data_IF_272072200650
#
_entry.id   IF_272072200650
#
_cell.length_a   1.000
_cell.length_b   1.000
_cell.length_c   1.000
_cell.angle_alpha   90.00
_cell.angle_beta   90.00
_cell.angle_gamma   90.00
#
_symmetry.space_group_name_H-M   'P 1'
#
loop_
_entity.id
_entity.type
_entity.pdbx_description
1 polymer ?
#
# COMPACT_ATOMS: atom_id res chain seq x y z
N UNK A 1 -18.50 11.24 4.94
CA UNK A 1 -19.49 10.66 5.36
C UNK A 1 -19.61 9.06 4.72
N UNK A 2 -19.66 7.74 5.49
CA UNK A 2 -19.39 6.54 3.89
C UNK A 2 -21.10 6.67 3.29
N UNK A 3 -20.86 6.71 2.11
CA UNK A 3 -22.08 6.09 1.71
C UNK A 3 -22.34 4.97 1.20
N UNK A 4 -23.64 4.64 1.92
CA UNK A 4 -24.22 3.35 2.04
C UNK A 4 -24.77 2.93 0.85
N UNK A 5 -24.07 1.84 0.03
CA UNK A 5 -24.77 1.77 -1.00
C UNK A 5 -25.94 0.51 -1.06
N UNK A 6 -27.34 1.52 -1.49
CA UNK A 6 -28.54 0.56 -1.58
C UNK A 6 -28.60 -0.33 -2.27
N UNK A 7 -28.85 -0.73 -2.00
CA UNK A 7 -29.77 -2.31 -2.53
C UNK A 7 -30.39 -2.28 -3.51
N UNK A 8 -30.70 -2.49 -4.81
CA UNK A 8 -31.52 -2.89 -5.63
C UNK A 8 -32.05 -3.34 -6.07
N UNK A 9 -33.50 -3.56 -5.54
CA UNK A 9 -34.58 -5.23 -5.41
C UNK A 9 -34.89 -5.01 -6.86
N UNK A 10 -35.03 -6.36 -7.44
CA UNK A 10 -35.48 -5.99 -9.07
C UNK A 10 -36.80 -5.85 -9.04
N UNK A 11 -37.07 -5.01 -10.38
CA UNK A 11 -38.62 -4.49 -10.46
C UNK A 11 -39.74 -5.51 -10.46
N UNK A 12 -40.68 -4.67 -9.57
CA UNK A 12 -41.96 -5.55 -9.80
C UNK A 12 -42.54 -5.16 -11.32
N UNK A 13 -42.47 -6.28 -12.08
CA UNK A 13 -43.69 -6.02 -13.70
C UNK A 13 -44.86 -6.12 -13.38
N UNK A 14 -45.85 -5.20 -13.66
CA UNK A 14 -47.04 -5.37 -14.24
C UNK A 14 -46.91 -6.50 -14.92
N UNK A 15 -48.59 -7.39 -14.62
CA UNK A 15 -48.59 -8.73 -15.60
C UNK A 15 -49.61 -8.27 -17.28
N UNK A 16 -48.82 -8.88 -17.92
CA UNK A 16 -49.44 -8.62 -19.29
C UNK A 16 -50.45 -8.72 -19.45
N UNK A 17 -51.59 -7.76 -20.49
CA UNK A 17 -52.88 -7.89 -20.73
C UNK A 17 -53.10 -8.33 -21.70
N UNK A 18 -54.44 -9.23 -22.07
CA UNK A 18 -54.88 -9.89 -23.20
C UNK A 18 -54.56 -9.28 -24.20
N UNK A 19 -54.28 -7.96 -24.59
CA UNK A 19 -54.26 -6.93 -25.94
C UNK A 19 -53.81 -6.15 -25.88
N UNK A 20 -53.12 -5.53 -26.75
CA UNK A 20 -52.51 -4.06 -26.61
C UNK A 20 -53.38 -2.72 -26.04
N UNK A 21 -52.59 -2.59 -24.62
CA UNK A 21 -53.00 -1.71 -23.71
C UNK A 21 -51.93 -0.58 -23.49
N UNK A 22 -52.12 0.46 -24.27
CA UNK A 22 -51.06 1.89 -24.15
C UNK A 22 -50.42 1.75 -22.64
N UNK A 23 -51.38 2.10 -21.65
CA UNK A 23 -51.23 3.18 -20.05
C UNK A 23 -50.51 1.60 -19.65
N UNK A 24 -50.63 0.23 -19.67
CA UNK A 24 -49.90 -0.76 -19.36
C UNK A 24 -48.29 -0.48 -19.75
N UNK A 25 -48.04 -0.36 -21.24
CA UNK A 25 -46.64 -0.42 -21.74
C UNK A 25 -45.93 1.11 -21.40
N UNK A 26 -46.89 2.24 -20.83
CA UNK A 26 -46.67 3.10 -20.44
C UNK A 26 -45.60 2.81 -19.00
N UNK A 27 -46.95 2.43 -18.34
CA UNK A 27 -46.42 1.89 -16.93
C UNK A 27 -45.41 0.85 -16.78
N UNK A 28 -45.01 -0.19 -17.79
CA UNK A 28 -43.99 -1.03 -17.85
C UNK A 28 -42.48 -0.18 -17.77
N UNK A 29 -42.82 0.51 -18.82
CA UNK A 29 -41.49 1.50 -19.50
C UNK A 29 -40.91 1.99 -18.48
N UNK A 30 -42.08 2.96 -18.09
CA UNK A 30 -41.33 3.75 -16.24
C UNK A 30 -40.75 3.01 -15.62
N UNK A 31 -41.31 1.82 -15.15
CA UNK A 31 -40.79 1.26 -13.72
C UNK A 31 -39.27 0.40 -14.38
N UNK A 32 -39.43 -0.22 -15.90
CA UNK A 32 -38.17 -0.60 -16.14
C UNK A 32 -37.25 0.86 -16.79
N UNK A 33 -37.56 1.78 -16.64
CA UNK A 33 -36.76 3.33 -16.25
C UNK A 33 -36.09 3.46 -15.16
N UNK A 34 -37.03 3.19 -14.00
CA UNK A 34 -36.37 3.72 -12.62
C UNK A 34 -35.63 2.73 -12.32
N UNK A 35 -35.84 1.43 -12.48
CA UNK A 35 -35.09 0.13 -12.00
C UNK A 35 -33.33 0.44 -12.78
N UNK A 36 -33.51 0.61 -14.40
CA UNK A 36 -32.34 1.09 -14.66
C UNK A 36 -31.36 2.12 -14.19
N UNK A 37 -31.88 3.33 -13.72
CA UNK A 37 -31.51 4.26 -13.75
C UNK A 37 -31.00 4.23 -12.14
N UNK A 38 -31.62 3.59 -11.03
CA UNK A 38 -31.22 2.89 -10.09
C UNK A 38 -30.07 2.04 -9.93
N UNK A 39 -30.05 1.23 -11.37
CA UNK A 39 -29.13 0.19 -11.05
C UNK A 39 -27.73 1.14 -11.65
N UNK A 40 -27.64 1.92 -12.55
CA UNK A 40 -26.88 2.47 -13.47
C UNK A 40 -26.29 3.76 -11.99
N UNK A 41 -26.85 4.39 -11.06
CA UNK A 41 -26.85 5.10 -10.11
C UNK A 41 -25.72 4.79 -8.78
N UNK A 42 -26.23 3.24 -8.84
CA UNK A 42 -25.56 2.60 -7.90
C UNK A 42 -24.52 1.79 -8.40
N UNK A 43 -24.07 1.92 -9.49
CA UNK A 43 -23.14 1.48 -10.55
C UNK A 43 -21.86 2.74 -10.34
N UNK A 44 -22.50 3.56 -10.46
CA UNK A 44 -21.30 4.88 -11.03
C UNK A 44 -20.94 4.94 -9.48
N UNK A 45 -21.69 4.94 -8.44
CA UNK A 45 -21.22 5.09 -7.11
C UNK A 45 -20.37 4.02 -6.77
N UNK A 46 -20.52 2.81 -7.12
CA UNK A 46 -19.46 1.76 -6.66
C UNK A 46 -18.35 1.85 -7.08
N UNK A 47 -18.27 2.13 -8.64
CA UNK A 47 -17.52 2.49 -9.83
C UNK A 47 -16.30 3.62 -9.64
N UNK A 48 -17.03 4.36 -8.48
CA UNK A 48 -16.22 6.13 -8.13
C UNK A 48 -15.21 6.12 -7.56
N UNK A 49 -14.53 6.82 -8.14
CA UNK A 49 -13.00 7.21 -7.01
C UNK A 49 -13.87 7.10 -5.67
N UNK A 50 -14.47 7.21 -5.09
CA UNK A 50 -14.54 7.26 -3.37
C UNK A 50 -14.87 6.34 -2.80
N UNK A 51 -15.31 5.87 -3.90
CA UNK A 51 -15.69 4.07 -3.38
C UNK A 51 -14.94 2.54 -3.15
N UNK A 52 -13.62 3.18 -3.93
CA UNK A 52 -12.02 2.15 -4.00
C UNK A 52 -13.04 0.72 -4.81
N UNK A 53 -14.67 0.70 -5.56
CA UNK A 53 -14.58 -0.54 -6.52
C UNK A 53 -14.30 -0.32 -8.08
N UNK A 54 -13.60 0.84 -8.23
CA UNK A 54 -12.62 0.90 -9.42
C UNK A 54 -11.48 -0.10 -10.17
N UNK A 55 -11.00 -0.59 -9.02
CA UNK A 55 -10.48 -1.54 -9.18
C UNK A 55 -10.43 -2.89 -9.39
N UNK A 56 -10.80 -3.40 -10.65
CA UNK A 56 -10.98 -4.79 -10.41
C UNK A 56 -9.75 -6.02 -9.82
N UNK A 57 -8.44 -5.38 -9.71
CA UNK A 57 -7.43 -6.14 -8.82
C UNK A 57 -6.98 -4.72 -8.21
N UNK A 58 -7.37 -4.88 -7.13
CA UNK A 58 -6.52 -3.58 -5.53
C UNK A 58 -5.11 -3.33 -5.51
N UNK A 59 -4.44 -2.11 -6.33
CA UNK A 59 -3.02 -2.01 -6.77
C UNK A 59 -2.04 -2.43 -5.14
N UNK A 60 -0.99 -3.14 -5.42
CA UNK A 60 -0.40 -3.72 -4.56
C UNK A 60 1.16 -4.13 -5.07
N UNK A 61 1.47 -3.93 -4.09
CA UNK A 61 3.33 -4.20 -4.29
C UNK A 61 3.79 -5.02 -2.88
N UNK A 62 4.63 -5.89 -3.28
CA UNK A 62 5.81 -6.48 -2.18
C UNK A 62 7.38 -6.73 -2.51
N UNK A 63 8.04 -6.03 -2.07
CA UNK A 63 9.66 -5.91 -2.38
C UNK A 63 10.33 -6.42 -1.21
N UNK A 64 11.44 -6.74 -1.44
CA UNK A 64 12.63 -6.83 -0.87
C UNK A 64 14.14 -7.40 -0.77
N UNK A 65 14.68 -7.24 -0.22
CA UNK A 65 16.33 -6.73 -0.24
C UNK A 65 17.18 -8.38 -0.22
N UNK A 66 17.70 -8.85 -0.40
CA UNK A 66 18.95 -10.06 -0.41
C UNK A 66 19.89 -9.86 -0.20
N UNK A 67 20.23 -8.53 -0.30
CA UNK A 67 22.00 -8.02 0.33
C UNK A 67 21.86 -7.60 2.11
N UNK A 68 23.02 -6.93 2.11
CA UNK A 68 23.23 -6.01 3.21
C UNK A 68 22.94 -4.98 3.24
N UNK A 69 22.69 -3.94 3.64
CA UNK A 69 22.78 -2.46 3.60
C UNK A 69 23.59 -1.72 4.77
N UNK A 70 24.76 -1.26 4.73
CA UNK A 70 25.97 -0.52 5.51
C UNK A 70 25.44 0.59 5.16
N UNK A 71 26.14 1.21 6.27
CA UNK A 71 25.79 2.96 6.88
C UNK A 71 27.50 3.35 6.22
N UNK A 72 27.43 4.01 5.51
CA UNK A 72 28.97 4.33 5.70
C UNK A 72 29.14 5.27 6.59
N UNK A 73 28.79 5.97 6.92
CA UNK A 73 28.57 7.55 8.07
C UNK A 73 27.51 7.00 9.24
N UNK A 74 28.11 7.56 10.44
CA UNK A 74 27.10 7.62 11.32
C UNK A 74 26.17 9.06 11.29
N UNK A 75 25.12 9.08 11.58
CA UNK A 75 24.08 9.82 11.55
C UNK A 75 23.72 10.66 10.21
N UNK A 76 23.70 9.73 9.30
CA UNK A 76 23.50 9.84 7.86
C UNK A 76 22.53 9.23 7.31
N UNK A 77 21.44 9.85 6.66
CA UNK A 77 20.29 9.02 6.15
C UNK A 77 20.75 8.33 4.88
N UNK A 78 20.25 6.70 4.51
CA UNK A 78 20.43 6.32 3.56
C UNK A 78 19.10 5.60 2.96
N UNK A 79 18.93 6.09 1.77
CA UNK A 79 17.60 5.24 1.17
C UNK A 79 17.50 3.60 1.54
N UNK A 80 16.50 3.10 2.34
CA UNK A 80 16.72 1.46 2.16
C UNK A 80 16.36 0.99 0.50
N UNK A 81 16.96 0.08 0.48
CA UNK A 81 17.05 -0.62 -0.97
C UNK A 81 16.34 -2.12 -1.37
N UNK A 82 16.04 -2.08 -2.81
CA UNK A 82 14.98 -3.34 -2.58
C UNK A 82 15.83 -4.01 -4.03
N UNK A 83 15.79 -5.43 -3.59
CA UNK A 83 16.42 -5.51 -4.78
C UNK A 83 15.87 -6.84 -5.57
N UNK A 84 14.54 -7.48 -5.23
CA UNK A 84 13.67 -8.24 -5.77
C UNK A 84 12.01 -7.66 -5.26
N UNK A 85 11.48 -8.65 -5.96
CA UNK A 85 10.42 -8.38 -6.00
C UNK A 85 9.62 -9.64 -6.11
N UNK A 86 8.70 -9.62 -5.11
CA UNK A 86 7.44 -10.99 -4.61
C UNK A 86 6.03 -10.83 -6.11
N UNK A 87 5.59 -9.42 -5.88
CA UNK A 87 4.38 -9.17 -6.44
C UNK A 87 4.10 -7.91 -6.59
N UNK A 88 3.65 -7.49 -7.96
CA UNK A 88 2.97 -5.67 -8.33
C UNK A 88 1.79 -5.76 -9.49
N UNK A 89 1.45 -4.95 -8.80
CA UNK A 89 0.08 -4.73 -9.67
C UNK A 89 -0.06 -3.20 -9.75
N UNK A 90 0.32 -2.43 -10.33
CA UNK A 90 -0.19 -0.78 -9.89
C UNK A 90 0.94 -0.27 -9.03
N UNK A 91 1.57 -0.80 -8.60
CA UNK A 91 2.99 -0.31 -7.59
C UNK A 91 4.06 -1.06 -8.11
N UNK A 92 4.69 0.15 -8.71
CA UNK A 92 6.64 -0.08 -8.93
C UNK A 92 7.61 0.73 -8.33
N UNK A 93 8.35 -0.34 -8.25
CA UNK A 93 9.79 0.38 -7.60
C UNK A 93 10.60 0.47 -8.98
N UNK A 94 11.19 2.06 -8.45
CA UNK A 94 12.58 2.30 -9.62
C UNK A 94 13.47 3.29 -8.27
N UNK A 95 14.54 3.00 -8.97
CA UNK A 95 15.86 3.73 -8.67
C UNK A 95 16.25 2.48 -7.16
N UNK A 96 15.50 1.46 -7.22
CA UNK A 96 15.98 0.42 -5.79
C UNK A 96 15.18 0.71 -5.08
N UNK A 97 14.69 2.02 -4.53
CA UNK A 97 14.17 2.46 -3.13
C UNK A 97 13.13 3.41 -3.35
N UNK A 98 12.27 3.57 -4.34
CA UNK A 98 11.61 4.15 -5.24
C UNK A 98 10.11 3.43 -5.28
N UNK A 99 9.21 3.26 -4.11
CA UNK A 99 8.31 2.96 -4.27
C UNK A 99 6.85 3.81 -4.69
N UNK A 100 6.78 3.57 -6.10
CA UNK A 100 5.57 4.46 -7.40
C UNK A 100 4.48 3.49 -7.23
N UNK A 101 3.40 4.86 -7.04
CA UNK A 101 2.16 4.74 -6.92
C UNK A 101 1.47 4.88 -8.66
N UNK A 102 0.66 4.26 -8.98
CA UNK A 102 0.28 4.23 -10.46
C UNK A 102 -0.96 5.31 -10.09
N UNK A 103 -2.20 5.53 -8.72
CA UNK A 103 -3.52 5.70 -8.84
C UNK A 103 -3.29 7.02 -7.79
N UNK A 104 -3.91 8.08 -7.49
CA UNK A 104 -4.44 8.60 -6.66
C UNK A 104 -5.30 7.74 -5.20
N UNK A 105 -4.41 7.85 -4.10
CA UNK A 105 -5.96 7.12 -2.99
C UNK A 105 -4.71 6.74 -2.32
N UNK A 106 -5.51 6.16 -0.62
CA UNK A 106 -4.69 5.68 0.46
C UNK A 106 -3.85 4.52 0.14
N UNK A 107 -2.66 4.57 0.50
CA UNK A 107 -1.93 2.93 0.75
C UNK A 107 -1.54 3.12 2.40
N UNK A 108 -1.60 1.73 2.25
CA UNK A 108 -1.26 1.37 3.65
C UNK A 108 0.49 0.72 2.77
N UNK A 109 1.33 0.93 3.83
CA UNK A 109 2.88 0.68 3.86
C UNK A 109 3.10 -0.31 4.98
N UNK A 110 3.83 -1.69 4.91
CA UNK A 110 4.04 -2.76 5.95
C UNK A 110 5.68 -3.01 5.48
N UNK A 111 6.11 -2.02 6.40
CA UNK A 111 7.59 -2.58 6.70
C UNK A 111 8.53 -3.50 7.07
N UNK A 112 9.15 -4.34 7.66
CA UNK A 112 10.29 -5.04 8.03
C UNK A 112 11.62 -5.28 7.64
N UNK A 113 12.68 -4.59 8.64
CA UNK A 113 14.07 -4.47 8.27
C UNK A 113 14.32 -5.60 9.49
N UNK A 114 15.05 -6.15 8.93
CA UNK A 114 16.25 -7.34 9.98
C UNK A 114 17.47 -6.08 10.58
N UNK A 115 17.94 -6.54 11.14
CA UNK A 115 18.82 -5.22 11.79
C UNK A 115 20.03 -6.14 12.33
N UNK A 116 21.10 -6.15 12.16
CA UNK A 116 22.37 -6.89 13.18
C UNK A 116 23.54 -5.40 13.79
N UNK A 117 23.67 -5.76 14.68
CA UNK A 117 24.51 -4.81 15.14
C UNK A 117 26.02 -5.69 15.45
N UNK A 118 26.82 -5.27 14.82
CA UNK A 118 28.09 -6.17 14.99
C UNK A 118 29.54 -5.54 16.13
N UNK A 119 29.03 -4.47 17.30
CA UNK A 119 29.51 -3.63 18.18
C UNK A 119 29.06 -4.39 19.34
N UNK A 120 29.75 -3.97 20.56
CA UNK A 120 29.45 -4.25 21.62
C UNK A 120 29.06 -3.39 22.40
N UNK A 121 28.65 -2.00 21.96
CA UNK A 121 28.63 -0.83 22.47
C UNK A 121 26.48 -1.24 22.07
N UNK A 122 25.92 -0.44 22.65
CA UNK A 122 24.74 0.11 22.35
C UNK A 122 24.61 1.25 21.17
N UNK A 123 23.95 0.96 20.10
CA UNK A 123 23.38 2.40 19.28
C UNK A 123 22.26 2.60 18.77
N UNK A 124 21.68 3.25 18.31
CA UNK A 124 20.35 4.06 18.20
C UNK A 124 20.16 3.85 16.56
N UNK A 125 19.07 3.23 16.49
CA UNK A 125 18.75 3.13 14.92
C UNK A 125 17.63 4.13 14.67
N UNK A 126 17.75 5.35 13.51
CA UNK A 126 16.42 6.11 13.24
C UNK A 126 15.53 5.53 11.81
N UNK A 127 14.24 5.31 11.62
CA UNK A 127 14.58 4.99 10.48
C UNK A 127 13.16 5.78 10.17
N UNK A 128 12.58 6.41 8.73
CA UNK A 128 11.74 7.07 8.49
C UNK A 128 11.28 7.32 7.40
N UNK A 129 10.47 7.81 6.51
CA UNK A 129 9.61 8.16 4.94
C UNK A 129 10.21 9.54 4.66
N UNK A 130 10.59 9.15 3.27
CA UNK A 130 10.56 10.79 2.15
C UNK A 130 9.47 10.22 1.16
N UNK A 131 8.62 11.40 1.13
CA UNK A 131 7.56 11.76 -0.07
C UNK A 131 8.96 12.58 -1.68
N UNK A 132 8.86 11.70 -2.32
CA UNK A 132 9.02 12.42 -3.86
C UNK A 132 10.67 13.07 -3.49
N UNK A 133 11.41 12.27 -3.00
CA UNK A 133 12.84 12.30 -2.43
C UNK A 133 13.68 13.52 -1.89
N UNK A 134 12.37 14.58 -1.57
CA UNK A 134 12.59 16.33 -0.93
C UNK A 134 12.38 16.01 -0.05
N UNK A 135 11.73 16.01 0.44
CA UNK A 135 10.59 16.15 2.36
C UNK A 135 10.83 14.90 3.39
N UNK A 136 11.33 14.93 4.32
CA UNK A 136 11.08 13.71 5.41
C UNK A 136 9.57 14.39 5.55
N UNK A 137 8.83 13.45 6.18
CA UNK A 137 7.32 13.01 6.62
C UNK A 137 7.53 13.40 7.99
N UNK A 138 7.04 14.92 8.54
CA UNK A 138 6.71 15.13 9.80
C UNK A 138 6.09 14.29 10.61
N UNK A 139 6.91 14.25 11.48
CA UNK A 139 6.64 12.69 12.58
C UNK A 139 6.50 11.36 12.19
N UNK A 140 7.36 11.17 10.91
CA UNK A 140 7.26 9.54 10.81
C UNK A 140 8.32 8.91 11.10
N UNK A 141 9.65 9.33 11.99
CA UNK A 141 10.20 9.42 12.40
C UNK A 141 10.34 8.00 13.36
N UNK A 142 10.63 7.24 13.42
CA UNK A 142 11.31 6.02 14.53
C UNK A 142 12.79 5.92 14.79
N UNK A 143 12.42 5.63 16.53
CA UNK A 143 14.16 5.64 17.15
C UNK A 143 13.84 4.21 17.59
N UNK A 144 15.01 3.07 17.62
CA UNK A 144 15.07 2.03 18.23
C UNK A 144 16.52 1.64 18.48
N UNK A 145 17.05 1.34 19.87
CA UNK A 145 18.19 1.49 20.25
C UNK A 145 18.62 0.06 20.39
N UNK A 146 19.20 -0.64 19.89
CA UNK A 146 19.73 -2.06 19.66
C UNK A 146 20.98 -2.01 20.21
N UNK A 147 21.16 -3.26 21.28
CA UNK A 147 22.27 -3.64 21.95
C UNK A 147 23.34 -4.08 20.61
N UNK A 148 24.55 -3.80 21.93
CA UNK A 148 25.88 -4.33 20.88
C UNK A 148 25.70 -6.12 20.70
N UNK A 149 26.42 -6.37 19.74
CA UNK A 149 26.29 -8.27 18.78
C UNK A 149 24.78 -8.77 19.25
N UNK A 150 23.71 -8.03 18.66
CA UNK A 150 22.33 -8.36 18.77
C UNK A 150 21.69 -8.66 17.42
N UNK A 151 20.50 -8.87 17.38
CA UNK A 151 19.62 -8.66 16.56
C UNK A 151 18.43 -8.72 16.50
N UNK A 152 18.19 -7.33 15.46
CA UNK A 152 16.55 -6.75 15.71
C UNK A 152 16.15 -6.09 14.67
N UNK A 153 14.45 -7.00 15.42
CA UNK A 153 13.36 -7.18 13.85
C UNK A 153 12.57 -5.66 14.16
N UNK A 154 12.59 -4.57 13.27
CA UNK A 154 11.80 -3.63 13.25
C UNK A 154 10.50 -4.07 12.28
N UNK A 155 9.17 -3.79 13.27
CA UNK A 155 8.48 -3.68 11.94
C UNK A 155 7.33 -1.98 12.11
N UNK A 156 6.86 -1.85 11.12
CA UNK A 156 6.61 -0.28 10.75
C UNK A 156 5.22 -0.59 9.83
N UNK A 157 3.94 0.15 10.42
CA UNK A 157 2.75 -0.08 9.77
C UNK A 157 2.23 1.34 9.20
N UNK A 158 2.17 2.23 8.01
CA UNK A 158 1.76 3.50 8.20
C UNK A 158 0.71 3.51 7.01
N UNK A 159 -0.03 4.35 6.59
CA UNK A 159 -0.99 5.02 5.64
C UNK A 159 -0.36 6.34 5.49
N UNK A 160 -0.74 6.69 3.98
CA UNK A 160 -0.46 7.53 2.91
C UNK A 160 -1.33 8.00 1.88
N UNK A 161 -2.02 9.30 2.35
CA UNK A 161 -2.50 9.63 0.94
C UNK A 161 -1.71 10.14 0.10
N UNK A 162 -1.39 9.19 -1.24
CA UNK A 162 -0.62 9.92 -2.73
C UNK A 162 -1.67 10.65 -3.69
N UNK A 163 -0.57 11.04 -4.20
CA UNK A 163 -1.30 11.05 -5.94
C UNK A 163 -0.55 10.18 -6.97
N UNK A 164 -1.02 10.37 -8.19
CA UNK A 164 -0.58 9.83 -9.06
C UNK A 164 0.67 10.36 -9.17
N UNK A 165 1.47 9.00 -9.57
CA UNK A 165 2.85 8.88 -10.23
C UNK A 165 3.68 9.83 -8.55
N UNK A 166 3.50 9.88 -7.44
CA UNK A 166 4.24 9.89 -5.83
C UNK A 166 4.71 8.64 -5.93
N UNK A 167 5.92 8.50 -5.15
CA UNK A 167 6.27 8.21 -4.29
C UNK A 167 7.54 8.15 -2.89
N UNK A 168 7.07 7.04 -1.94
CA UNK A 168 7.31 6.89 -1.02
C UNK A 168 9.19 6.32 -1.16
N UNK A 169 9.87 6.87 -0.61
CA UNK A 169 11.57 5.88 0.17
C UNK A 169 11.28 5.73 1.68
N UNK A 170 11.91 4.98 1.88
CA UNK A 170 11.94 4.19 3.45
C UNK A 170 13.50 5.23 3.54
N UNK A 171 13.79 5.65 4.55
CA UNK A 171 14.86 5.92 4.99
C UNK A 171 15.61 5.38 6.36
N UNK A 172 16.77 5.21 6.56
CA UNK A 172 17.67 4.73 7.79
C UNK A 172 18.98 5.71 8.03
N UNK A 173 18.91 6.16 9.48
CA UNK A 173 20.55 6.14 9.83
C UNK A 173 20.71 5.59 10.98
N UNK A 174 22.61 5.71 11.48
CA UNK A 174 22.76 4.78 12.83
C UNK A 174 23.53 5.64 13.11
N UNK A 175 23.84 5.82 14.53
CA UNK A 175 25.03 6.11 15.47
C UNK A 175 26.44 5.56 15.85
N UNK A 176 25.76 4.14 14.82
CA UNK A 176 27.04 3.36 14.34
C UNK A 176 27.22 2.45 13.66
N UNK A 177 28.42 2.82 12.48
CA UNK A 177 28.42 2.14 11.59
C UNK A 177 28.70 0.49 11.43
N UNK A 178 28.88 0.16 12.61
CA UNK A 178 28.59 -1.42 12.53
C UNK A 178 27.82 -2.06 12.39
N UNK A 179 26.31 -1.29 12.80
CA UNK A 179 25.06 -1.52 12.30
C UNK A 179 24.54 -1.50 10.88
N UNK A 180 23.59 -2.97 10.72
CA UNK A 180 23.88 -3.04 9.26
C UNK A 180 22.47 -3.49 9.07
N UNK A 181 21.61 -2.96 7.78
CA UNK A 181 19.76 -3.75 7.37
C UNK A 181 20.78 -5.19 7.11
N UNK A 182 20.76 -6.27 7.95
CA UNK A 182 21.29 -7.75 7.49
C UNK A 182 20.42 -8.46 6.63
N UNK A 183 20.94 -8.88 5.80
CA UNK A 183 20.24 -10.71 4.92
C UNK A 183 20.75 -11.42 5.15
N UNK A 184 20.43 -12.57 5.15
CA UNK A 184 20.99 -13.93 5.46
C UNK A 184 20.76 -14.83 4.21
N UNK A 185 21.72 -15.46 3.44
CA UNK A 185 21.30 -16.76 2.72
C UNK A 185 20.33 -17.40 3.07
N UNK A 186 19.97 -18.69 2.54
CA UNK A 186 19.15 -19.63 2.75
C UNK A 186 19.90 -21.17 3.40
N UNK A 187 19.77 -21.68 4.44
CA UNK A 187 20.04 -22.27 5.03
C UNK A 187 19.64 -23.66 4.99
N UNK A 188 19.90 -24.87 5.16
CA UNK A 188 19.09 -26.14 5.78
C UNK A 188 18.31 -26.18 6.53
N UNK A 189 18.63 -25.14 7.66
CA UNK A 189 17.89 -24.59 8.59
C UNK A 189 16.86 -23.61 8.38
N UNK A 190 16.75 -23.05 7.69
CA UNK A 190 15.73 -21.98 7.44
C UNK A 190 15.92 -21.27 5.84
N UNK A 191 15.12 -20.40 5.28
CA UNK A 191 14.94 -19.69 4.21
C UNK A 191 15.62 -18.52 4.04
N UNK A 192 16.54 -17.94 2.89
CA UNK A 192 16.38 -16.53 3.11
C UNK A 192 16.19 -15.35 4.00
N UNK A 193 17.15 -14.58 4.86
CA UNK A 193 16.07 -14.20 5.42
C UNK A 193 16.59 -12.89 4.57
N UNK A 194 15.65 -11.17 4.32
CA UNK A 194 15.61 -10.68 3.58
C UNK A 194 16.07 -9.37 4.83
N UNK A 195 17.05 -8.52 4.35
CA UNK A 195 17.14 -7.27 5.19
C UNK A 195 16.29 -6.40 5.35
N UNK A 196 15.22 -6.49 4.15
CA UNK A 196 14.14 -5.64 4.21
C UNK A 196 13.30 -5.92 3.41
N UNK A 197 11.77 -5.79 3.62
CA UNK A 197 10.67 -6.52 2.91
C UNK A 197 9.76 -4.66 3.26
N UNK A 198 8.87 -4.75 2.09
CA UNK A 198 8.02 -3.66 1.83
C UNK A 198 7.07 -4.05 1.32
N UNK A 199 5.54 -4.28 2.11
CA UNK A 199 4.32 -4.63 1.59
C UNK A 199 3.39 -3.42 1.46
N UNK A 200 2.68 -3.01 0.07
CA UNK A 200 1.67 -1.83 -0.11
C UNK A 200 0.85 -2.46 -0.73
N UNK A 201 -0.41 -1.77 -0.03
CA UNK A 201 -1.90 -1.98 -0.57
C UNK A 201 -2.39 -0.96 -0.47
N UNK A 202 -3.21 -0.93 -1.53
CA UNK A 202 -4.11 0.24 -1.78
C UNK A 202 -5.50 0.30 -0.61
N UNK A 203 -5.90 1.09 0.09
CA UNK A 203 -6.41 1.40 1.10
C UNK A 203 -7.59 1.87 -0.10
N UNK A 204 -8.09 2.81 0.31
CA UNK A 204 -9.33 3.57 -0.32
C UNK A 204 -9.12 5.13 -0.68
N UNK A 205 -9.23 5.52 -1.49
CA UNK A 205 -9.78 6.85 -1.87
C UNK A 205 -10.26 7.72 -0.78
N UNK A 206 -10.31 8.63 -0.22
CA UNK A 206 -10.50 9.79 0.84
C UNK A 206 -10.64 10.92 0.65
#
# INVERSE_FOLDING_TARGET
MANEIQRVAPPALPLAPEGYDRPFMDQNSNVLRLFFNRLVSSLNTLLSTDAGGRFLYMPRGSFYSTVDQTAAMTSTGYAVTFNSTHHTDSITLSNNSRINVAYAGTYQFSITLQIEHNNSSEATVTVWEKRNGTTDTPYSGHLFDVKGNDFYVVNWVFTRHLEVDDYIEIYWATTDTQLNLHAEAASVLHPGVASATVDVTFGTNS
#
